data_IF_027893023355
#
_entry.id   IF_027893023355
#
_cell.length_a   1.000
_cell.length_b   1.000
_cell.length_c   1.000
_cell.angle_alpha   90.00
_cell.angle_beta   90.00
_cell.angle_gamma   90.00
#
_symmetry.space_group_name_H-M   'P 1'
#
loop_
_entity.id
_entity.type
_entity.pdbx_description
1 polymer ?
#
# COMPACT_ATOMS: atom_id res chain seq x y z
N UNK A 1 -3.38 14.05 -13.13
CA UNK A 1 -2.45 12.77 -12.95
C UNK A 1 -1.45 12.30 -13.71
N UNK A 2 -0.68 11.95 -14.03
CA UNK A 2 0.28 12.47 -12.54
C UNK A 2 1.73 11.97 -13.43
N UNK A 3 2.87 12.23 -13.33
CA UNK A 3 4.40 11.90 -14.05
C UNK A 3 4.23 10.07 -13.54
N UNK A 4 3.78 9.80 -12.40
CA UNK A 4 3.87 8.33 -12.09
C UNK A 4 3.32 7.60 -13.93
N UNK A 5 4.10 6.94 -14.20
CA UNK A 5 3.98 6.04 -15.29
C UNK A 5 3.63 4.84 -14.48
N UNK A 6 2.93 3.70 -15.48
CA UNK A 6 1.92 2.32 -15.01
C UNK A 6 3.30 1.55 -14.31
N UNK A 7 4.26 1.30 -14.75
CA UNK A 7 5.40 0.79 -13.92
C UNK A 7 6.03 1.19 -12.26
N UNK A 8 5.84 2.86 -12.31
CA UNK A 8 6.48 3.57 -11.23
C UNK A 8 4.87 3.25 -9.91
N UNK A 9 3.96 3.00 -10.47
CA UNK A 9 2.54 2.52 -10.10
C UNK A 9 2.83 1.36 -9.63
N UNK A 10 2.43 0.12 -10.07
CA UNK A 10 3.24 -1.40 -9.77
C UNK A 10 4.39 -1.39 -9.05
N UNK A 11 5.23 -0.53 -9.03
CA UNK A 11 6.84 -0.76 -8.21
C UNK A 11 5.95 -0.43 -6.75
N UNK A 12 5.06 0.57 -6.94
CA UNK A 12 4.67 1.25 -5.12
C UNK A 12 3.68 0.18 -5.26
N UNK A 13 3.00 -0.88 -5.77
CA UNK A 13 2.03 -1.72 -5.08
C UNK A 13 3.09 -2.85 -4.49
N UNK A 14 4.20 -3.45 -5.20
CA UNK A 14 5.13 -4.05 -4.73
C UNK A 14 5.78 -3.61 -3.44
N UNK A 15 5.98 -2.25 -3.24
CA UNK A 15 6.49 -1.65 -1.78
C UNK A 15 5.84 -1.73 -0.50
N UNK A 16 4.01 -1.71 -1.34
CA UNK A 16 2.96 -1.34 0.17
C UNK A 16 3.13 -3.37 0.36
N UNK A 17 3.77 -4.22 -0.56
CA UNK A 17 3.58 -5.66 -0.19
C UNK A 17 2.31 -6.13 -0.12
N UNK A 18 2.11 -7.31 1.01
CA UNK A 18 0.50 -8.11 0.84
C UNK A 18 0.55 -8.72 2.40
N UNK A 19 -0.82 -9.21 2.95
CA UNK A 19 -0.94 -9.61 3.83
C UNK A 19 -0.25 -9.11 5.19
N UNK A 20 0.47 -10.27 5.91
CA UNK A 20 1.46 -9.84 7.25
C UNK A 20 2.29 -8.92 6.97
N UNK A 21 3.36 -8.83 5.77
CA UNK A 21 4.03 -8.16 5.38
C UNK A 21 4.09 -6.48 4.73
N UNK A 22 2.50 -6.56 5.11
CA UNK A 22 2.00 -5.09 4.13
C UNK A 22 3.02 -3.62 4.58
N UNK A 23 3.56 -3.01 4.48
CA UNK A 23 3.93 -1.41 4.65
C UNK A 23 2.37 -0.22 4.70
N UNK A 24 2.71 0.05 5.83
CA UNK A 24 2.04 1.34 6.03
C UNK A 24 2.25 2.64 4.78
N UNK A 25 1.12 3.35 4.27
CA UNK A 25 1.85 4.13 3.11
C UNK A 25 2.79 5.24 3.65
N UNK A 26 3.19 5.47 4.91
CA UNK A 26 4.19 6.74 5.41
C UNK A 26 5.35 6.12 5.09
N UNK A 27 5.75 4.13 5.19
CA UNK A 27 6.51 3.70 5.19
C UNK A 27 6.80 3.43 3.36
N UNK A 28 5.33 3.41 3.13
CA UNK A 28 6.10 3.48 1.22
C UNK A 28 6.42 4.59 0.43
N UNK A 29 6.06 5.93 1.52
CA UNK A 29 6.53 6.91 0.96
C UNK A 29 8.16 7.77 1.20
N UNK A 30 8.70 6.99 2.24
CA UNK A 30 9.67 6.76 2.96
C UNK A 30 10.83 5.78 2.21
N UNK A 31 10.61 4.48 1.77
CA UNK A 31 11.13 3.70 0.68
C UNK A 31 11.38 4.55 -0.85
N UNK A 32 9.80 4.72 -1.42
CA UNK A 32 9.98 5.59 -2.68
C UNK A 32 10.90 6.42 -2.88
N UNK A 33 11.45 7.42 -2.07
CA UNK A 33 11.98 8.54 -1.81
C UNK A 33 13.44 8.29 -2.02
N UNK A 34 14.13 6.63 -0.92
CA UNK A 34 14.92 6.45 -0.88
C UNK A 34 15.34 5.45 -2.41
N UNK A 35 14.77 4.81 -2.67
CA UNK A 35 14.80 4.40 -4.01
C UNK A 35 15.15 5.10 -5.58
N UNK A 36 14.39 5.95 -5.80
CA UNK A 36 13.98 7.17 -6.36
C UNK A 36 14.35 8.54 -6.20
N UNK A 37 15.59 8.90 -5.60
CA UNK A 37 15.90 10.11 -5.22
C UNK A 37 15.91 11.20 -6.33
N UNK A 38 15.83 10.90 -7.48
CA UNK A 38 15.75 12.01 -8.84
C UNK A 38 14.17 12.13 -9.22
N UNK A 39 13.10 11.54 -8.71
CA UNK A 39 12.12 11.81 -9.04
C UNK A 39 11.15 12.61 -7.60
N UNK A 40 10.12 13.32 -8.33
CA UNK A 40 9.85 14.65 -7.50
C UNK A 40 8.95 13.41 -6.15
N UNK A 41 8.86 13.79 -4.93
CA UNK A 41 8.57 13.08 -3.33
C UNK A 41 7.25 12.83 -3.61
N UNK A 42 6.57 11.60 -3.66
CA UNK A 42 5.05 11.25 -3.15
C UNK A 42 4.96 11.79 -1.98
N UNK A 43 3.57 11.86 -1.44
CA UNK A 43 2.80 12.23 -0.80
C UNK A 43 1.96 11.05 -0.18
N UNK A 44 1.56 10.46 0.83
CA UNK A 44 1.16 9.71 1.51
C UNK A 44 -0.69 9.37 0.55
N UNK A 45 -1.38 10.33 0.57
CA UNK A 45 -2.48 10.34 -0.36
C UNK A 45 -2.68 10.03 -1.82
N UNK A 46 -1.62 9.89 -2.58
CA UNK A 46 -1.18 9.77 -3.74
C UNK A 46 -1.16 8.07 -3.88
N UNK A 47 -0.47 7.56 -2.74
CA UNK A 47 0.09 6.40 -2.09
C UNK A 47 -1.82 5.38 -2.22
N UNK A 48 -2.31 6.32 -1.40
CA UNK A 48 -3.47 6.11 -1.20
C UNK A 48 -4.78 5.98 -2.41
N UNK A 49 -4.17 6.50 -3.15
CA UNK A 49 -5.39 6.89 -4.13
C UNK A 49 -4.75 5.56 -5.27
N UNK A 50 -3.65 5.58 -5.51
CA UNK A 50 -2.90 4.46 -6.14
C UNK A 50 -3.49 2.92 -5.32
N UNK A 51 -3.19 2.70 -4.43
CA UNK A 51 -3.58 1.45 -3.55
C UNK A 51 -5.56 1.36 -3.92
N UNK A 52 -6.05 2.36 -3.77
CA UNK A 52 -7.57 2.09 -4.11
C UNK A 52 -7.72 1.71 -5.40
N UNK A 53 -7.17 2.63 -6.38
CA UNK A 53 -7.47 2.60 -8.12
C UNK A 53 -7.44 1.11 -8.35
N UNK A 54 -5.85 0.45 -7.97
CA UNK A 54 -6.32 -1.07 -8.04
C UNK A 54 -7.28 -1.91 -7.44
N UNK A 55 -7.47 -1.63 -6.11
CA UNK A 55 -8.45 -2.43 -5.69
C UNK A 55 -9.43 -2.42 -6.31
N UNK A 56 -10.06 -1.11 -6.50
CA UNK A 56 -11.49 -1.22 -7.42
C UNK A 56 -11.70 -1.77 -8.52
N UNK A 57 -10.15 -1.74 -9.45
CA UNK A 57 -10.40 -2.69 -10.87
C UNK A 57 -10.21 -4.17 -10.54
N UNK A 58 -10.27 -5.04 -9.28
CA UNK A 58 -9.96 -5.95 -9.04
C UNK A 58 -8.91 -6.34 -9.45
N UNK A 59 -7.65 -5.67 -9.40
CA UNK A 59 -6.22 -6.21 -9.27
C UNK A 59 -5.80 -6.67 -8.58
N UNK A 60 -5.97 -5.95 -7.11
CA UNK A 60 -4.93 -6.08 -5.73
C UNK A 60 -6.50 -6.24 -4.48
N UNK A 61 -6.05 -7.38 -3.76
CA UNK A 61 -7.36 -7.78 -3.32
C UNK A 61 -7.07 -7.66 -1.44
N UNK A 62 -7.52 -6.90 -0.73
CA UNK A 62 -7.13 -6.84 0.79
C UNK A 62 -7.80 -8.08 0.87
N UNK A 63 -6.57 -9.24 2.03
CA UNK A 63 -6.49 -10.43 2.59
C UNK A 63 -6.91 -10.04 3.85
N UNK A 64 -7.97 -10.44 4.74
CA UNK A 64 -7.82 -9.96 6.04
C UNK A 64 -6.74 -10.22 6.58
N UNK A 65 -6.12 -9.62 7.47
CA UNK A 65 -4.90 -9.89 8.49
C UNK A 65 -5.15 -10.77 9.27
N UNK A 66 -4.30 -11.39 9.70
CA UNK A 66 -4.85 -12.61 10.94
C UNK A 66 -4.32 -11.79 12.32
N UNK A 67 -3.99 -10.43 12.42
CA UNK A 67 -4.15 -10.06 14.19
C UNK A 67 -5.22 -9.62 14.55
N UNK A 68 -6.59 -9.96 13.45
CA UNK A 68 -7.96 -9.88 14.02
C UNK A 68 -8.47 -10.78 14.59
N UNK A 69 -7.78 -11.88 14.72
CA UNK A 69 -8.24 -13.51 15.67
C UNK A 69 -7.77 -13.25 17.12
N UNK A 70 -8.36 -12.27 17.91
CA UNK A 70 -8.77 -12.58 19.52
C UNK A 70 -9.32 -11.29 19.89
N UNK A 71 -10.49 -11.51 20.19
CA UNK A 71 -11.43 -11.73 21.76
C UNK A 71 -12.69 -11.87 21.29
N UNK A 72 -12.98 -13.15 21.10
CA UNK A 72 -14.25 -13.39 21.40
C UNK A 72 -13.97 -14.30 22.97
N UNK A 73 -14.47 -13.16 23.78
CA UNK A 73 -14.00 -14.21 25.64
C UNK A 73 -15.58 -13.83 26.06
N UNK A 74 -16.02 -15.41 26.29
CA UNK A 74 -16.71 -16.23 26.42
C UNK A 74 -16.81 -15.63 28.11
N UNK A 75 -18.39 -14.84 27.90
CA UNK A 75 -18.67 -13.75 29.27
C UNK A 75 -20.06 -14.86 29.31
N UNK A 76 -19.67 -16.14 30.40
CA UNK A 76 -21.07 -17.42 30.97
C UNK A 76 -21.34 -16.75 32.20
#
# INVERSE_FOLDING_TARGET
MSYLTESLKIEILMMIGYGDRARTQCEVVRLFRETHPDLPPLNQDTISKIEAQYREMGHVRKVPSKRQAVVDDDMK
#
